data_IF_074863057164
#
_entry.id   IF_074863057164
#
_cell.length_a   1.000
_cell.length_b   1.000
_cell.length_c   1.000
_cell.angle_alpha   90.00
_cell.angle_beta   90.00
_cell.angle_gamma   90.00
#
_symmetry.space_group_name_H-M   'P 1'
#
loop_
_entity.id
_entity.type
_entity.pdbx_description
1 polymer ?
#
# COMPACT_ATOMS: atom_id res chain seq x y z
N UNK A 1 13.00 37.00 12.26
CA UNK A 1 13.47 35.74 11.90
C UNK A 1 13.17 35.75 10.21
N UNK A 2 13.62 36.11 9.42
CA UNK A 2 13.52 35.80 7.85
C UNK A 2 13.03 34.63 7.71
N UNK A 3 11.78 33.89 7.85
CA UNK A 3 11.15 32.75 6.56
C UNK A 3 11.75 33.00 5.67
N UNK A 4 13.21 31.94 5.15
CA UNK A 4 13.69 31.39 3.88
C UNK A 4 12.63 31.15 2.85
N UNK A 5 12.06 31.44 2.53
CA UNK A 5 11.10 30.96 0.92
C UNK A 5 12.07 30.20 0.02
N UNK A 6 12.29 29.34 0.47
CA UNK A 6 12.38 28.20 -0.63
C UNK A 6 11.94 27.88 -1.73
N UNK A 7 12.15 28.46 -2.98
CA UNK A 7 11.39 28.41 -4.01
C UNK A 7 11.47 26.96 -4.63
N UNK A 8 10.62 25.90 -4.72
CA UNK A 8 10.82 24.61 -5.38
C UNK A 8 11.66 24.15 -6.30
N UNK A 9 12.68 23.34 -6.07
CA UNK A 9 13.62 23.33 -7.24
C UNK A 9 13.05 22.97 -8.32
N UNK A 10 12.99 23.55 -9.51
CA UNK A 10 12.45 22.95 -10.33
C UNK A 10 12.60 21.44 -10.88
N UNK A 11 12.11 20.39 -11.09
CA UNK A 11 12.75 18.99 -11.39
C UNK A 11 13.71 18.56 -12.86
N UNK A 12 13.47 19.99 -13.81
CA UNK A 12 14.43 19.48 -15.28
C UNK A 12 15.92 20.02 -14.58
N UNK A 13 16.34 20.10 -13.28
CA UNK A 13 17.77 20.60 -13.12
C UNK A 13 18.32 19.36 -12.30
N UNK A 14 17.17 18.35 -11.73
CA UNK A 14 17.95 16.79 -11.06
C UNK A 14 18.27 15.86 -12.23
N UNK A 15 19.40 15.03 -12.91
CA UNK A 15 19.86 14.42 -13.91
C UNK A 15 18.77 13.14 -13.60
N UNK A 16 18.04 12.51 -12.88
CA UNK A 16 17.23 11.30 -12.51
C UNK A 16 15.81 11.49 -12.54
N UNK A 17 15.05 12.84 -12.48
CA UNK A 17 13.78 13.12 -12.65
C UNK A 17 13.57 14.06 -14.07
N UNK A 18 13.03 13.05 -14.50
CA UNK A 18 11.80 13.58 -15.40
C UNK A 18 10.11 13.24 -15.34
N UNK A 19 9.76 15.00 -15.53
CA UNK A 19 8.46 15.36 -15.36
C UNK A 19 7.47 14.39 -16.12
N UNK A 20 6.32 13.78 -15.33
CA UNK A 20 5.30 13.52 -15.78
C UNK A 20 4.10 14.35 -15.25
N UNK A 21 2.97 13.62 -16.51
CA UNK A 21 1.65 14.33 -16.66
C UNK A 21 1.08 13.91 -15.29
N UNK A 22 0.34 14.72 -14.50
CA UNK A 22 -0.71 13.83 -13.57
C UNK A 22 -1.69 13.11 -13.75
N UNK A 23 -1.96 13.46 -15.50
CA UNK A 23 -3.37 12.67 -16.04
C UNK A 23 -2.67 11.10 -16.22
N UNK A 24 -1.68 10.92 -16.47
CA UNK A 24 -0.66 9.82 -16.71
C UNK A 24 -1.06 8.87 -15.32
N UNK A 25 -0.26 9.48 -14.12
CA UNK A 25 -0.73 7.95 -13.07
C UNK A 25 -2.03 8.40 -12.52
N UNK A 26 -2.89 8.95 -12.97
CA UNK A 26 -4.42 9.35 -12.40
C UNK A 26 -4.73 8.31 -13.77
N UNK A 27 -4.48 7.59 -14.88
CA UNK A 27 -5.10 6.64 -16.04
C UNK A 27 -4.62 4.94 -14.88
N UNK A 28 -3.00 5.70 -14.61
CA UNK A 28 -2.89 3.79 -13.89
C UNK A 28 -3.46 3.28 -13.16
N UNK A 29 -3.57 2.08 -13.10
CA UNK A 29 -4.57 1.20 -12.25
C UNK A 29 -3.57 1.16 -10.73
N UNK A 30 -4.15 1.90 -10.24
CA UNK A 30 -3.95 2.32 -8.91
C UNK A 30 -4.13 0.94 -7.75
N UNK A 31 -3.33 0.23 -7.09
CA UNK A 31 -3.73 -0.86 -6.41
C UNK A 31 -4.41 -0.33 -4.61
N UNK A 32 -4.78 -1.11 -4.03
CA UNK A 32 -5.65 -0.75 -2.57
C UNK A 32 -4.30 -0.03 -1.72
N UNK A 33 -2.84 -0.48 -1.71
CA UNK A 33 -1.62 -0.25 -0.78
C UNK A 33 -1.56 1.24 -1.30
N UNK A 34 -1.62 1.83 -2.59
CA UNK A 34 -1.73 3.22 -3.18
C UNK A 34 -2.57 4.38 -2.91
N UNK A 35 -4.18 3.62 -2.79
CA UNK A 35 -5.33 4.38 -2.75
C UNK A 35 -5.22 5.46 -2.42
N UNK A 36 -4.83 6.05 -1.09
CA UNK A 36 -4.48 7.56 -0.53
C UNK A 36 -3.22 8.31 -1.61
N UNK A 37 -2.15 7.48 -1.97
CA UNK A 37 -1.39 8.19 -3.15
C UNK A 37 -2.45 9.00 -4.55
N UNK A 38 -3.35 7.67 -5.35
CA UNK A 38 -4.22 8.13 -6.03
C UNK A 38 -5.04 9.14 -5.69
N UNK A 39 -5.70 9.28 -4.35
CA UNK A 39 -6.40 10.80 -4.24
C UNK A 39 -5.78 11.68 -4.34
N UNK A 40 -4.18 11.73 -3.99
CA UNK A 40 -3.57 12.94 -3.88
C UNK A 40 -3.23 13.51 -5.10
N UNK A 41 -3.16 12.53 -6.19
CA UNK A 41 -2.61 12.83 -7.67
C UNK A 41 -4.17 12.88 -8.15
N UNK A 42 -5.70 12.66 -8.10
CA UNK A 42 -6.83 13.10 -8.53
C UNK A 42 -7.16 14.55 -7.49
N UNK A 43 -7.14 14.51 -6.35
CA UNK A 43 -6.94 16.08 -5.83
C UNK A 43 -6.02 17.39 -5.91
N UNK A 44 -5.06 16.77 -6.46
CA UNK A 44 -4.08 18.04 -6.62
C UNK A 44 -3.45 17.83 -7.92
N UNK A 45 -3.25 19.18 -8.88
CA UNK A 45 -2.37 19.20 -10.28
C UNK A 45 -1.16 19.59 -10.13
N UNK A 46 -0.67 18.82 -9.02
CA UNK A 46 1.21 19.48 -8.30
C UNK A 46 1.93 18.81 -9.33
N UNK A 47 2.99 19.56 -9.69
CA UNK A 47 4.32 18.89 -10.55
C UNK A 47 4.41 18.19 -10.18
N UNK A 48 4.61 16.75 -10.90
CA UNK A 48 4.92 15.24 -10.46
C UNK A 48 6.21 14.96 -11.57
N UNK A 49 7.08 14.26 -11.08
CA UNK A 49 8.33 13.70 -11.72
C UNK A 49 8.18 12.05 -11.55
N UNK A 50 9.41 11.64 -12.37
CA UNK A 50 9.85 10.14 -12.01
C UNK A 50 11.12 9.98 -11.67
N UNK A 51 11.62 9.37 -10.77
CA UNK A 51 13.16 9.03 -10.34
C UNK A 51 13.29 7.87 -11.03
N UNK A 52 14.14 7.29 -11.74
CA UNK A 52 14.43 6.19 -12.41
C UNK A 52 15.84 5.65 -12.44
N UNK A 53 16.55 5.98 -11.03
CA UNK A 53 17.68 5.44 -10.38
C UNK A 53 17.56 5.66 -8.37
N UNK A 54 18.48 4.68 -8.03
CA UNK A 54 18.64 4.91 -6.39
C UNK A 54 17.66 3.60 -5.97
N UNK A 55 18.30 3.69 -4.52
CA UNK A 55 17.36 2.65 -3.68
C UNK A 55 16.36 2.66 -2.90
N UNK A 56 15.19 2.01 -3.52
CA UNK A 56 13.75 2.31 -3.34
C UNK A 56 13.56 2.07 -1.99
N UNK A 57 12.62 2.75 -0.49
CA UNK A 57 12.32 2.22 0.22
C UNK A 57 11.07 1.63 0.51
N UNK A 58 10.98 0.77 1.70
CA UNK A 58 9.30 0.53 1.96
C UNK A 58 8.58 1.90 2.32
N UNK A 59 7.65 1.25 1.02
CA UNK A 59 6.10 2.50 1.37
C UNK A 59 6.77 3.29 -0.02
N UNK A 60 7.56 3.04 -0.91
CA UNK A 60 7.62 4.29 -1.80
C UNK A 60 6.95 3.80 -3.04
N UNK A 61 6.28 4.68 -3.20
CA UNK A 61 5.10 4.70 -4.64
C UNK A 61 6.05 4.69 -6.01
N UNK A 62 5.69 3.29 -6.70
CA UNK A 62 6.45 3.24 -8.00
C UNK A 62 5.26 3.30 -9.13
N UNK A 63 5.65 3.97 -10.34
CA UNK A 63 4.85 3.55 -11.35
C UNK A 63 6.24 2.56 -11.95
N UNK A 64 4.89 1.41 -12.21
CA UNK A 64 5.59 0.72 -13.06
C UNK A 64 4.32 -0.20 -14.36
N UNK A 65 5.32 -1.00 -15.40
CA UNK A 65 4.82 -1.68 -15.97
C UNK A 65 4.55 -2.83 -16.08
N UNK A 66 3.53 -3.53 -16.22
CA UNK A 66 3.41 -4.70 -16.32
C UNK A 66 4.02 -5.70 -17.62
N UNK A 67 4.95 -6.26 -17.36
CA UNK A 67 6.02 -6.88 -18.27
C UNK A 67 4.92 -8.41 -18.74
N UNK A 68 4.82 -9.27 -17.73
CA UNK A 68 4.35 -10.41 -17.79
C UNK A 68 3.54 -10.64 -16.44
N UNK A 69 2.99 -11.63 -16.96
CA UNK A 69 1.33 -12.29 -16.00
C UNK A 69 2.42 -13.58 -15.28
N UNK A 70 1.93 -13.16 -13.87
CA UNK A 70 2.51 -14.50 -13.28
C UNK A 70 1.28 -15.26 -12.39
N UNK A 71 1.60 -15.19 -10.70
CA UNK A 71 0.52 -15.21 -9.92
C UNK A 71 -0.52 -14.88 -9.68
N UNK A 72 -0.02 -13.47 -9.77
CA UNK A 72 -1.34 -12.24 -9.35
C UNK A 72 -1.69 -11.91 -10.76
N UNK A 73 -2.65 -12.66 -11.19
CA UNK A 73 -2.93 -11.74 -12.30
C UNK A 73 -4.31 -10.90 -12.21
N UNK A 74 -4.37 -10.66 -11.02
CA UNK A 74 -5.25 -9.61 -10.82
C UNK A 74 -4.72 -8.72 -9.67
N UNK A 75 -4.81 -7.05 -9.97
CA UNK A 75 -4.31 -6.13 -8.80
C UNK A 75 -5.75 -5.68 -8.12
N UNK A 76 -5.69 -5.73 -6.48
CA UNK A 76 -6.65 -5.25 -5.69
C UNK A 76 -6.85 -3.97 -6.02
N UNK A 77 -7.67 -2.93 -6.80
CA UNK A 77 -7.94 -1.31 -6.93
C UNK A 77 -8.13 -1.05 -5.17
N UNK A 78 -7.87 0.34 -6.03
CA UNK A 78 -8.59 1.03 -4.71
C UNK A 78 -9.20 1.47 -3.82
N UNK A 79 -10.39 0.56 -4.83
CA UNK A 79 -11.81 0.35 -4.01
C UNK A 79 -11.79 -1.06 -3.26
N UNK A 80 -10.76 -1.85 -3.42
CA UNK A 80 -10.79 -3.14 -2.73
C UNK A 80 -11.10 -3.96 -3.72
N UNK A 81 -11.95 -3.81 -5.30
CA UNK A 81 -12.24 -4.83 -6.04
C UNK A 81 -10.80 -5.93 -7.19
N UNK A 82 -11.13 -6.70 -7.50
CA UNK A 82 -9.74 -7.89 -8.47
C UNK A 82 -10.11 -6.97 -9.81
N UNK A 83 -9.11 -6.19 -10.13
CA UNK A 83 -9.35 -5.63 -11.46
C UNK A 83 -8.29 -6.73 -11.93
N UNK A 84 -8.95 -7.40 -13.38
CA UNK A 84 -7.75 -8.26 -14.18
C UNK A 84 -6.52 -7.21 -15.01
N UNK A 85 -5.18 -7.68 -14.55
CA UNK A 85 -3.47 -7.72 -15.27
C UNK A 85 -3.72 -7.93 -16.54
N UNK A 86 -3.23 -6.87 -17.81
CA UNK A 86 -2.80 -7.17 -18.59
C UNK A 86 -1.38 -7.28 -19.28
N UNK A 87 -0.20 -7.42 -20.06
CA UNK A 87 0.83 -7.12 -20.63
C UNK A 87 0.88 -5.90 -20.96
N UNK A 88 1.30 -4.22 -20.46
CA UNK A 88 1.91 -3.08 -20.98
C UNK A 88 0.83 -2.33 -19.85
N UNK A 89 -0.02 -2.91 -19.04
CA UNK A 89 -0.62 -1.88 -18.13
C UNK A 89 0.40 -1.02 -17.45
N UNK A 90 -0.19 -0.18 -17.26
CA UNK A 90 0.87 0.96 -16.43
C UNK A 90 -0.18 0.83 -14.83
N UNK A 91 0.85 0.79 -13.13
CA UNK A 91 0.38 0.36 -12.67
C UNK A 91 0.81 1.24 -11.68
N UNK A 92 0.11 1.70 -10.51
CA UNK A 92 0.61 2.58 -9.13
C UNK A 92 0.37 1.64 -7.94
N UNK A 93 2.02 1.01 -7.78
CA UNK A 93 1.98 0.14 -6.59
C UNK A 93 3.13 0.68 -5.76
N UNK A 94 3.56 0.23 -4.44
CA UNK A 94 4.11 0.47 -3.46
C UNK A 94 5.59 -0.38 -3.22
N UNK A 95 7.03 -0.18 -2.82
CA UNK A 95 7.75 -0.76 -2.59
C UNK A 95 7.32 -1.99 -1.00
N UNK A 96 8.12 -2.97 -1.09
CA UNK A 96 7.85 -3.24 0.45
C UNK A 96 8.13 -4.88 0.66
N UNK A 97 8.65 -5.23 2.01
CA UNK A 97 8.71 -6.40 2.21
C UNK A 97 7.65 -7.60 2.20
N UNK A 98 7.98 -8.80 1.95
CA UNK A 98 6.85 -8.97 1.99
C UNK A 98 7.28 -11.05 2.94
N UNK A 99 7.34 -11.51 4.18
CA UNK A 99 7.05 -12.52 4.71
C UNK A 99 6.38 -13.05 4.21
N UNK A 100 5.81 -13.92 3.73
CA UNK A 100 4.34 -14.96 3.11
C UNK A 100 5.33 -16.67 2.99
N UNK A 101 5.38 -17.20 3.92
CA UNK A 101 5.50 -18.99 3.36
C UNK A 101 4.91 -19.56 2.65
N UNK A 102 3.33 -19.37 2.78
CA UNK A 102 2.54 -19.58 1.92
C UNK A 102 2.61 -19.16 0.56
N UNK A 103 3.23 -18.12 0.38
CA UNK A 103 3.49 -17.46 -0.89
C UNK A 103 4.83 -17.22 -1.38
N UNK A 104 5.26 -16.14 -0.78
CA UNK A 104 6.52 -15.00 -1.91
C UNK A 104 6.91 -14.51 -0.70
N UNK A 105 8.39 -14.63 0.06
CA UNK A 105 9.24 -13.83 0.89
C UNK A 105 9.59 -13.22 0.03
N UNK A 106 9.97 -11.91 -0.02
CA UNK A 106 10.76 -10.75 -0.80
C UNK A 106 10.79 -9.64 0.01
N UNK A 107 11.82 -9.28 -0.64
CA UNK A 107 12.60 -7.61 0.19
C UNK A 107 12.03 -6.65 -1.18
N UNK A 108 13.02 -5.63 -0.06
CA UNK A 108 12.84 -3.98 -1.29
C UNK A 108 14.41 -4.20 -2.03
N UNK A 109 13.87 -4.12 -3.09
CA UNK A 109 14.87 -4.42 -4.26
C UNK A 109 16.24 -2.92 -3.57
N UNK A 110 17.17 -3.34 -4.07
CA UNK A 110 18.86 -2.39 -3.64
C UNK A 110 18.58 -1.58 -5.11
N UNK A 111 17.59 -1.39 -6.39
CA UNK A 111 18.00 -0.51 -7.69
C UNK A 111 16.57 -1.28 -8.02
N UNK A 112 16.27 -0.12 -9.47
CA UNK A 112 14.67 0.27 -9.78
C UNK A 112 15.01 -0.81 -10.85
N UNK A 113 15.69 -1.84 -11.05
CA UNK A 113 15.45 -2.59 -12.05
C UNK A 113 14.47 -4.08 -11.92
N UNK A 114 14.21 -4.56 -13.00
CA UNK A 114 12.96 -5.50 -13.03
C UNK A 114 12.70 -6.03 -11.56
N UNK A 115 11.26 -6.05 -11.10
CA UNK A 115 10.68 -6.48 -10.21
C UNK A 115 9.65 -7.02 -10.44
N UNK A 116 8.97 -7.60 -8.97
CA UNK A 116 8.35 -8.45 -8.81
C UNK A 116 6.69 -7.99 -8.38
N UNK A 117 5.81 -8.08 -8.71
CA UNK A 117 4.20 -7.94 -8.06
C UNK A 117 4.01 -9.19 -6.85
N UNK A 118 4.52 -8.55 -5.93
CA UNK A 118 4.33 -9.67 -4.53
C UNK A 118 3.42 -9.71 -3.66
N UNK A 119 2.36 -9.25 -3.81
CA UNK A 119 1.43 -9.28 -3.50
C UNK A 119 0.05 -8.43 -4.47
N UNK A 120 -1.48 -8.93 -4.55
CA UNK A 120 -1.97 -8.52 -5.67
C UNK A 120 -2.74 -6.99 -5.08
N UNK A 121 -2.65 -6.61 -3.41
CA UNK A 121 -2.68 -5.55 -2.79
C UNK A 121 -1.60 -4.45 -3.28
N UNK A 122 -0.97 -4.86 -4.07
CA UNK A 122 -0.01 -3.69 -4.56
C UNK A 122 1.50 -3.83 -4.18
N UNK A 123 2.06 -4.84 -3.83
CA UNK A 123 2.95 -4.30 -3.14
C UNK A 123 4.10 -5.14 -4.22
N UNK A 124 5.12 -4.30 -4.93
CA UNK A 124 6.44 -4.60 -5.49
C UNK A 124 7.75 -5.18 -4.51
N UNK A 125 8.21 -6.19 -4.57
CA UNK A 125 9.78 -6.72 -4.54
C UNK A 125 10.84 -7.59 -5.26
N UNK A 126 11.62 -7.80 -4.58
CA UNK A 126 12.62 -8.79 -5.05
C UNK A 126 11.94 -9.85 -4.10
N UNK A 127 11.96 -11.20 -4.91
CA UNK A 127 11.40 -12.69 -4.58
C UNK A 127 12.70 -12.93 -4.01
N UNK A 128 12.88 -13.47 -2.54
CA UNK A 128 13.95 -14.05 -2.38
C UNK A 128 13.75 -15.75 -2.01
N UNK A 129 12.63 -15.87 -1.95
CA UNK A 129 12.44 -17.50 -1.80
C UNK A 129 10.21 -17.45 -2.13
N UNK A 130 9.77 -18.53 -2.68
CA UNK A 130 8.60 -18.77 -3.41
C UNK A 130 8.18 -20.08 -2.83
N UNK A 131 7.29 -20.57 -1.94
CA UNK A 131 6.39 -22.05 -1.71
C UNK A 131 6.61 -22.56 -3.30
N UNK A 132 6.71 -23.68 -3.79
CA UNK A 132 6.36 -24.91 -4.25
C UNK A 132 5.28 -25.00 -5.01
N UNK A 133 4.13 -24.54 -4.57
CA UNK A 133 2.80 -24.36 -5.30
C UNK A 133 2.60 -23.35 -5.79
N UNK A 134 3.31 -22.09 -5.84
CA UNK A 134 3.17 -20.73 -5.94
C UNK A 134 3.84 -20.91 -8.23
N UNK A 135 2.94 -20.32 -8.83
CA UNK A 135 3.38 -19.63 -9.82
C UNK A 135 4.12 -18.45 -9.96
N UNK A 136 5.10 -18.31 -10.78
CA UNK A 136 6.16 -17.00 -10.92
C UNK A 136 5.70 -15.95 -10.47
N UNK A 137 6.20 -15.09 -9.71
CA UNK A 137 5.73 -13.75 -9.40
C UNK A 137 5.55 -12.85 -10.88
N UNK A 138 4.20 -11.99 -10.85
CA UNK A 138 3.52 -11.03 -12.12
C UNK A 138 4.98 -10.09 -12.42
N UNK A 139 6.13 -9.95 -13.69
CA UNK A 139 6.81 -9.34 -13.62
C UNK A 139 6.73 -7.96 -14.06
N UNK A 140 7.11 -6.91 -13.22
CA UNK A 140 6.98 -5.79 -12.96
C UNK A 140 8.33 -5.44 -13.85
N UNK A 141 8.42 -3.82 -14.50
CA UNK A 141 9.45 -3.19 -15.07
C UNK A 141 8.99 -1.79 -14.50
N UNK A 142 9.92 -1.49 -13.12
CA UNK A 142 9.76 0.38 -13.24
C UNK A 142 9.86 1.35 -13.56
N UNK A 143 8.99 2.11 -14.08
CA UNK A 143 8.95 3.73 -14.43
C UNK A 143 9.83 4.51 -13.88
N UNK A 144 9.61 4.23 -12.72
CA UNK A 144 9.89 5.42 -11.78
C UNK A 144 9.15 5.52 -10.38
N UNK A 145 10.25 6.09 -9.61
CA UNK A 145 9.78 6.52 -8.15
C UNK A 145 8.61 7.93 -8.53
N UNK A 146 7.59 8.01 -8.45
CA UNK A 146 6.80 9.27 -7.99
C UNK A 146 7.39 9.74 -7.27
N UNK A 147 7.45 11.52 -7.56
CA UNK A 147 8.17 12.37 -7.04
C UNK A 147 7.53 13.48 -6.60
N UNK A 148 7.46 14.13 -5.84
CA UNK A 148 6.98 15.37 -5.57
C UNK A 148 7.74 16.40 -4.87
N UNK A 149 7.22 18.00 -4.94
CA UNK A 149 8.00 19.15 -4.32
C UNK A 149 8.39 18.52 -3.31
N UNK A 150 8.30 17.83 -2.36
CA UNK A 150 8.71 17.01 -0.68
C UNK A 150 9.43 15.82 -1.18
N UNK A 151 9.86 15.22 -2.04
CA UNK A 151 10.79 14.36 -2.81
C UNK A 151 9.67 12.87 -2.88
N UNK A 152 10.40 12.30 -2.69
CA UNK A 152 9.57 10.50 -3.38
C UNK A 152 8.33 10.21 -2.48
N UNK A 153 7.25 10.13 -3.24
CA UNK A 153 5.73 9.97 -2.49
C UNK A 153 6.18 8.59 -1.93
N UNK A 154 6.23 8.63 -0.39
CA UNK A 154 6.00 7.83 0.53
C UNK A 154 4.23 7.26 0.77
N UNK A 155 3.50 5.75 1.00
CA UNK A 155 2.78 5.73 1.84
C UNK A 155 2.40 6.64 3.04
N UNK A 156 3.57 6.68 3.93
CA UNK A 156 3.42 6.81 5.51
C UNK A 156 2.88 8.71 5.15
N UNK A 157 3.53 9.33 4.36
CA UNK A 157 3.14 10.53 3.79
C UNK A 157 1.99 11.14 3.13
N UNK A 158 1.36 9.86 2.70
CA UNK A 158 0.03 10.19 1.98
C UNK A 158 -1.36 9.09 3.21
N UNK A 159 -0.81 8.93 4.49
CA UNK A 159 -1.45 8.39 5.24
C UNK A 159 -2.61 9.02 5.73
N UNK A 160 -3.93 9.28 5.48
CA UNK A 160 -5.05 9.93 6.44
C UNK A 160 -4.92 10.72 7.65
N UNK A 161 -3.97 8.99 8.82
CA UNK A 161 -3.49 9.40 9.61
C UNK A 161 -2.21 8.94 10.62
N UNK A 162 -1.49 10.26 11.42
CA UNK A 162 -0.40 9.79 11.95
C UNK A 162 -0.49 9.16 13.72
N UNK A 163 0.21 7.56 13.62
CA UNK A 163 0.78 7.72 15.45
C UNK A 163 1.28 8.60 15.82
N UNK A 164 0.83 9.29 16.99
CA UNK A 164 1.27 10.19 17.59
C UNK A 164 2.49 9.40 19.05
N UNK A 165 3.96 9.87 18.66
CA UNK A 165 4.85 9.07 19.73
C UNK A 165 4.64 9.48 21.49
N UNK A 166 3.56 10.79 21.99
CA UNK A 166 4.30 10.64 23.10
C UNK A 166 2.14 10.43 23.69
N UNK A 167 2.51 9.85 24.58
CA UNK A 167 1.50 9.16 25.81
C UNK A 167 0.02 9.72 25.64
N UNK A 168 -0.53 9.70 24.92
CA UNK A 168 -1.97 10.96 25.32
C UNK A 168 -2.02 10.75 26.94
N UNK A 169 -2.86 11.19 27.39
CA UNK A 169 -3.48 11.64 28.93
C UNK A 169 -4.32 10.47 28.94
N UNK A 170 -4.45 8.98 29.48
CA UNK A 170 -5.33 8.13 29.29
C UNK A 170 -6.46 8.42 29.49
N UNK A 171 -7.20 8.32 28.61
CA UNK A 171 -8.26 8.67 28.30
C UNK A 171 -9.58 7.93 29.57
N UNK A 172 -10.37 9.07 30.77
CA UNK A 172 -10.91 8.55 31.68
C UNK A 172 -12.19 7.74 30.41
N UNK A 173 -12.24 6.11 30.22
CA UNK A 173 -12.82 4.95 29.59
C UNK A 173 -11.79 4.34 29.07
N UNK A 174 -11.17 3.49 29.37
CA UNK A 174 -10.42 2.40 28.78
C UNK A 174 -11.59 1.88 27.78
N UNK A 175 -11.51 2.20 26.12
CA UNK A 175 -12.69 1.04 25.44
C UNK A 175 -11.65 -0.59 25.37
N UNK A 176 -12.31 -1.29 25.57
CA UNK A 176 -12.06 -2.94 25.50
C UNK A 176 -11.06 -3.39 24.62
N UNK A 177 -10.01 -2.93 24.36
CA UNK A 177 -9.28 -3.64 23.43
C UNK A 177 -9.03 -5.09 23.06
N UNK A 178 -9.63 -6.20 22.19
CA UNK A 178 -9.38 -7.52 21.87
C UNK A 178 -8.51 -7.55 20.86
N UNK A 179 -7.07 -7.88 21.43
CA UNK A 179 -6.07 -8.46 20.41
C UNK A 179 -6.10 -9.70 19.59
N UNK A 180 -6.59 -10.54 18.51
CA UNK A 180 -6.64 -11.44 17.75
C UNK A 180 -4.87 -11.36 17.30
N UNK A 181 -4.18 -12.76 17.72
CA UNK A 181 -2.56 -13.12 17.28
C UNK A 181 -3.08 -14.55 16.92
N UNK A 182 -2.18 -14.36 16.55
CA UNK A 182 -2.01 -16.30 15.51
C UNK A 182 -0.48 -16.24 14.20
N UNK A 183 -0.27 -17.91 14.39
CA UNK A 183 1.26 -18.00 14.35
C UNK A 183 1.43 -18.01 12.83
N UNK A 184 0.79 -17.93 11.70
CA UNK A 184 0.59 -18.11 10.56
C UNK A 184 -0.23 -17.38 9.97
N UNK A 185 -0.09 -16.98 8.07
CA UNK A 185 -1.36 -16.87 7.66
C UNK A 185 -2.01 -17.98 7.38
N UNK A 186 -3.26 -17.41 7.13
CA UNK A 186 -4.58 -18.44 7.09
C UNK A 186 -5.26 -18.98 8.31
N UNK A 187 -4.44 -18.49 9.70
CA UNK A 187 -4.63 -19.34 11.20
C UNK A 187 -6.27 -18.93 11.23
N UNK A 188 -6.88 -18.58 10.42
CA UNK A 188 -8.50 -18.21 11.21
C UNK A 188 -8.51 -16.58 11.83
N UNK A 189 -7.18 -16.03 11.47
CA UNK A 189 -7.58 -14.65 12.34
C UNK A 189 -8.41 -13.80 12.20
N UNK A 190 -8.88 -13.43 10.66
CA UNK A 190 -9.79 -12.89 9.80
C UNK A 190 -11.00 -13.15 10.59
N UNK A 191 -11.43 -14.34 10.25
CA UNK A 191 -12.50 -15.03 10.86
C UNK A 191 -13.18 -14.69 12.22
N UNK A 192 -12.05 -15.27 13.10
CA UNK A 192 -12.18 -14.70 14.45
C UNK A 192 -12.26 -13.11 14.58
N UNK A 193 -11.74 -12.22 14.27
CA UNK A 193 -12.09 -10.75 14.27
C UNK A 193 -13.06 -10.78 14.06
N UNK A 194 -14.03 -11.31 12.39
CA UNK A 194 -15.08 -11.04 11.93
C UNK A 194 -16.25 -11.30 12.91
N UNK A 195 -16.36 -12.25 13.87
CA UNK A 195 -17.10 -13.78 14.55
C UNK A 195 -17.30 -12.67 15.83
N UNK A 196 -15.91 -12.03 16.15
CA UNK A 196 -15.87 -10.97 17.34
C UNK A 196 -16.63 -9.87 17.18
N UNK A 197 -16.70 -9.07 16.07
CA UNK A 197 -17.17 -8.21 15.63
C UNK A 197 -18.92 -8.40 15.21
N UNK A 198 -19.37 -9.22 14.91
CA UNK A 198 -20.17 -9.47 14.55
C UNK A 198 -21.66 -9.82 15.70
N UNK A 199 -20.92 -10.40 16.69
CA UNK A 199 -21.46 -11.12 17.65
C UNK A 199 -21.32 -9.47 18.59
N UNK A 200 -20.51 -9.01 18.99
CA UNK A 200 -20.32 -7.89 19.79
C UNK A 200 -21.66 -6.31 19.02
N UNK A 201 -21.64 -6.18 17.81
CA UNK A 201 -22.32 -5.71 16.83
C UNK A 201 -23.68 -6.38 17.18
N UNK A 202 -24.06 -7.05 17.36
CA UNK A 202 -25.41 -7.92 17.16
C UNK A 202 -26.33 -7.32 18.67
N UNK A 203 -25.27 -7.39 19.55
CA UNK A 203 -25.47 -7.40 21.13
C UNK A 203 -25.80 -5.62 21.12
N UNK A 204 -25.35 -4.65 20.02
CA UNK A 204 -25.71 -3.34 20.37
C UNK A 204 -24.62 -2.24 20.47
N UNK A 205 -23.35 -2.91 20.39
CA UNK A 205 -22.22 -2.26 20.83
C UNK A 205 -21.81 -1.87 19.47
N UNK A 206 -20.85 -0.33 19.78
CA UNK A 206 -20.33 -0.09 18.58
C UNK A 206 -18.82 -0.33 18.30
N UNK A 207 -18.75 -0.80 17.39
CA UNK A 207 -17.09 -2.06 17.11
C UNK A 207 -16.50 -1.59 16.61
N UNK A 208 -15.04 -0.90 16.23
CA UNK A 208 -14.32 -0.76 15.55
C UNK A 208 -13.50 -1.76 15.09
N UNK A 209 -12.59 -1.64 14.10
CA UNK A 209 -12.32 -3.45 13.57
C UNK A 209 -11.10 -2.84 12.67
N UNK A 210 -9.78 -3.65 13.10
CA UNK A 210 -8.64 -3.18 12.39
C UNK A 210 -7.84 -3.82 12.14
N UNK A 211 -6.58 -4.18 11.21
CA UNK A 211 -5.34 -4.67 10.79
C UNK A 211 -4.07 -3.78 11.06
N UNK A 212 -3.21 -4.57 11.92
CA UNK A 212 -1.82 -3.58 12.58
C UNK A 212 -1.12 -4.02 11.58
N UNK A 213 -0.55 -5.10 10.92
CA UNK A 213 0.41 -5.59 10.38
C UNK A 213 0.05 -6.40 8.59
N UNK A 214 0.93 -6.55 7.84
CA UNK A 214 0.11 -7.36 6.54
C UNK A 214 0.44 -6.60 5.49
N UNK A 215 0.08 -6.80 3.93
CA UNK A 215 0.56 -6.44 2.76
C UNK A 215 -0.54 -5.44 2.55
N UNK A 216 -0.90 -5.06 2.84
CA UNK A 216 -3.02 -4.06 2.42
C UNK A 216 -3.17 -4.51 1.21
N UNK A 217 -4.23 -5.37 1.83
CA UNK A 217 -4.98 -5.57 1.23
C UNK A 217 -6.75 -5.90 1.41
N UNK A 218 -8.07 -5.20 0.92
CA UNK A 218 -9.35 -5.10 1.31
C UNK A 218 -10.00 -6.20 1.94
N UNK A 219 -9.39 -7.33 1.24
CA UNK A 219 -9.86 -8.42 1.57
C UNK A 219 -10.53 -8.46 3.78
N UNK A 220 -9.10 -8.40 4.33
CA UNK A 220 -9.68 -8.70 5.89
C UNK A 220 -10.25 -7.03 6.12
N UNK A 221 -9.99 -5.82 5.62
CA UNK A 221 -11.13 -4.68 6.23
C UNK A 221 -12.91 -5.12 5.92
N UNK A 222 -12.72 -5.70 4.22
CA UNK A 222 -14.39 -6.11 4.02
C UNK A 222 -14.98 -7.17 4.72
N UNK A 223 -14.32 -8.45 5.08
CA UNK A 223 -14.76 -8.94 6.25
C UNK A 223 -15.14 -8.11 7.66
N UNK A 224 -14.34 -7.48 8.24
CA UNK A 224 -14.92 -7.05 9.02
C UNK A 224 -15.94 -5.67 9.35
N UNK A 225 -16.03 -4.72 7.76
CA UNK A 225 -17.35 -4.31 7.47
C UNK A 225 -18.48 -4.92 7.39
N UNK A 226 -18.02 -6.26 6.92
CA UNK A 226 -19.60 -7.13 6.21
C UNK A 226 -20.11 -7.54 7.99
N UNK A 227 -18.95 -7.87 8.58
CA UNK A 227 -19.21 -8.31 10.00
C UNK A 227 -20.13 -7.11 11.43
N UNK A 228 -20.26 -6.12 11.04
CA UNK A 228 -20.41 -5.14 11.22
C UNK A 228 -20.02 -4.04 11.80
N UNK A 229 -18.43 -4.39 11.62
CA UNK A 229 -18.12 -3.01 12.23
C UNK A 229 -18.22 -1.66 11.56
N UNK A 230 -18.47 -0.50 12.96
CA UNK A 230 -19.22 0.60 12.16
C UNK A 230 -17.87 1.83 11.84
N UNK A 231 -16.22 1.09 11.97
CA UNK A 231 -15.18 1.91 11.40
C UNK A 231 -13.96 0.69 11.36
N UNK A 232 -13.44 0.57 10.32
CA UNK A 232 -12.84 -0.45 9.85
C UNK A 232 -11.17 0.18 9.46
N UNK A 233 -10.36 -0.07 10.26
CA UNK A 233 -8.57 0.84 9.94
C UNK A 233 -7.61 -0.65 9.35
N UNK A 234 -7.20 -0.63 8.49
CA UNK A 234 -6.09 -0.41 7.69
C UNK A 234 -4.18 -0.58 8.41
N UNK A 235 -3.39 -0.95 8.39
CA UNK A 235 -2.32 -0.38 8.88
C UNK A 235 -1.76 0.98 7.89
N UNK A 236 -2.38 0.29 6.83
CA UNK A 236 -2.15 1.42 5.44
C UNK A 236 -2.73 2.70 5.43
N UNK A 237 -3.53 3.30 6.35
CA UNK A 237 -4.24 4.41 6.81
C UNK A 237 -3.16 5.09 7.99
N UNK A 238 -2.20 4.29 8.12
CA UNK A 238 -1.27 5.21 9.18
C UNK A 238 0.28 5.34 7.88
#
# INVERSE_FOLDING_TARGET
MTTDFVLPVPFDILPDLTPVETARLVRAKAAYTTRFARRLFLESAGPYALQTAGTPRSGDVVLARVVEIGQHQRLEDSSGRRAALFVGDEILVAYGARYAPDQFEAEVPADLGPTRLVAAGGLAANVVSQHAEMLEATTLEPIGLVVDHAGVVNLRRCAPYSVAGAPTPRHPGRVPTIAVLGTSMNSGKTTTVGSIVRGLSRAGLTVAAGKVTGTGAGGDPGVFADSGASRVLDFTDF
#
